data_IF_933140800387
#
_entry.id   IF_933140800387
#
_cell.length_a   1.000
_cell.length_b   1.000
_cell.length_c   1.000
_cell.angle_alpha   90.00
_cell.angle_beta   90.00
_cell.angle_gamma   90.00
#
_symmetry.space_group_name_H-M   'P 1'
#
loop_
_entity.id
_entity.type
_entity.pdbx_description
1 polymer ?
#
# COMPACT_ATOMS: atom_id res chain seq x y z
N UNK A 1 37.26 40.57 -20.73
CA UNK A 1 36.96 40.24 -20.36
C UNK A 1 35.18 40.47 -18.98
N UNK A 2 34.53 40.90 -19.46
CA UNK A 2 33.91 42.29 -18.89
C UNK A 2 33.07 41.82 -17.63
N UNK A 3 33.28 42.22 -15.94
CA UNK A 3 33.00 41.74 -15.08
C UNK A 3 31.59 41.57 -14.94
N UNK A 4 30.88 41.91 -15.75
CA UNK A 4 29.27 41.66 -16.17
C UNK A 4 29.12 40.37 -17.10
N UNK A 5 29.94 39.62 -17.78
CA UNK A 5 30.11 38.19 -18.49
C UNK A 5 30.95 37.27 -17.36
N UNK A 6 31.82 37.93 -16.35
CA UNK A 6 32.22 37.17 -15.19
C UNK A 6 31.25 36.64 -14.11
N UNK A 7 30.31 37.35 -13.86
CA UNK A 7 29.51 37.33 -12.64
C UNK A 7 28.50 36.38 -13.13
N UNK A 8 27.95 36.83 -14.91
CA UNK A 8 26.91 35.88 -15.50
C UNK A 8 27.00 34.71 -15.32
N UNK A 9 28.26 34.27 -16.09
CA UNK A 9 29.15 33.12 -15.93
C UNK A 9 29.01 32.47 -14.94
N UNK A 10 29.56 32.76 -13.64
CA UNK A 10 29.56 32.55 -12.45
C UNK A 10 28.17 32.18 -11.25
N UNK A 11 26.82 32.92 -11.92
CA UNK A 11 25.63 32.73 -11.83
C UNK A 11 24.81 31.33 -12.38
N UNK A 12 25.28 30.91 -14.17
CA UNK A 12 24.85 30.24 -14.37
C UNK A 12 25.65 29.26 -14.34
N UNK A 13 26.63 28.97 -14.27
CA UNK A 13 27.08 27.78 -13.13
C UNK A 13 26.53 27.19 -11.72
N UNK A 14 26.70 28.20 -11.04
CA UNK A 14 25.89 27.83 -9.93
C UNK A 14 24.62 27.48 -9.78
N UNK A 15 23.68 27.98 -10.20
CA UNK A 15 22.36 27.55 -10.81
C UNK A 15 22.61 25.67 -10.95
N UNK A 16 23.48 25.80 -12.32
CA UNK A 16 23.76 24.37 -12.87
C UNK A 16 24.33 23.49 -11.87
N UNK A 17 24.98 23.72 -11.00
CA UNK A 17 25.56 22.96 -10.58
C UNK A 17 24.06 22.96 -8.75
N UNK A 18 23.24 23.62 -8.42
CA UNK A 18 22.10 23.62 -8.00
C UNK A 18 21.19 22.11 -8.26
N UNK A 19 21.14 22.47 -9.73
CA UNK A 19 20.48 21.69 -10.72
C UNK A 19 21.13 20.24 -10.35
N UNK A 20 22.08 19.97 -10.50
CA UNK A 20 22.85 19.06 -10.45
C UNK A 20 22.54 17.83 -9.25
N UNK A 21 22.93 18.89 -8.08
CA UNK A 21 22.46 18.26 -6.88
C UNK A 21 21.44 17.62 -6.72
N UNK A 22 20.31 18.50 -6.96
CA UNK A 22 18.96 18.04 -7.08
C UNK A 22 18.56 17.35 -7.64
N UNK A 23 19.26 16.55 -8.62
CA UNK A 23 18.69 15.55 -9.81
C UNK A 23 19.14 14.55 -8.96
N UNK A 24 20.19 14.26 -8.61
CA UNK A 24 21.11 13.33 -8.20
C UNK A 24 20.65 12.96 -6.56
N UNK A 25 20.16 14.02 -5.85
CA UNK A 25 19.25 13.97 -4.75
C UNK A 25 17.27 12.90 -5.21
N UNK A 26 17.02 13.30 -6.03
CA UNK A 26 15.79 12.74 -6.68
C UNK A 26 16.52 11.35 -6.72
N UNK A 27 16.99 11.21 -7.75
CA UNK A 27 17.26 9.84 -8.52
C UNK A 27 17.86 8.87 -7.11
N UNK A 28 18.82 9.15 -6.17
CA UNK A 28 19.22 8.41 -5.03
C UNK A 28 18.31 8.41 -3.89
N UNK A 29 16.55 9.11 -4.07
CA UNK A 29 15.47 8.47 -3.27
C UNK A 29 14.70 7.51 -4.13
N UNK A 30 14.82 8.31 -5.34
CA UNK A 30 14.27 6.91 -6.44
C UNK A 30 14.72 5.54 -6.04
N UNK A 31 15.70 5.57 -5.85
CA UNK A 31 17.06 4.15 -6.07
C UNK A 31 16.79 3.76 -4.47
N UNK A 32 16.55 4.42 -3.59
CA UNK A 32 16.12 3.83 -2.18
C UNK A 32 14.52 3.20 -2.78
N UNK A 33 13.86 3.67 -3.23
CA UNK A 33 12.34 3.72 -2.93
C UNK A 33 12.28 2.25 -3.83
N UNK A 34 13.19 2.23 -4.70
CA UNK A 34 12.90 0.72 -5.87
C UNK A 34 13.65 -0.14 -5.05
N UNK A 35 14.50 -0.11 -4.07
CA UNK A 35 15.60 -0.81 -3.67
C UNK A 35 14.84 -1.70 -2.14
N UNK A 36 13.93 -0.67 -1.37
CA UNK A 36 13.19 -1.31 -0.16
C UNK A 36 11.88 -1.46 -0.71
N UNK A 37 11.39 -1.47 -2.10
CA UNK A 37 10.20 -2.40 -2.76
C UNK A 37 11.01 -3.68 -2.82
N UNK A 38 11.85 -3.75 -3.62
CA UNK A 38 12.31 -5.25 -4.24
C UNK A 38 12.84 -5.82 -2.76
N UNK A 39 13.33 -5.28 -2.00
CA UNK A 39 13.70 -6.10 -0.41
C UNK A 39 12.79 -6.19 0.41
N UNK A 40 11.31 -5.99 0.67
CA UNK A 40 9.99 -5.78 0.79
C UNK A 40 9.42 -7.05 0.02
N UNK A 41 9.37 -7.25 -1.27
CA UNK A 41 8.91 -7.86 -1.95
C UNK A 41 9.42 -9.36 -1.62
N UNK A 42 11.08 -9.64 -1.76
CA UNK A 42 11.80 -10.68 -1.15
C UNK A 42 11.56 -11.20 0.19
N UNK A 43 11.54 -10.40 0.80
CA UNK A 43 10.65 -10.76 2.51
C UNK A 43 9.66 -11.31 2.73
N UNK A 44 8.69 -10.94 2.18
CA UNK A 44 7.20 -11.34 1.74
C UNK A 44 6.56 -12.58 0.53
N UNK A 45 7.68 -12.99 -0.20
CA UNK A 45 7.50 -13.78 -1.29
C UNK A 45 6.65 -15.21 -1.33
N UNK A 46 7.80 -15.53 -0.09
CA UNK A 46 7.03 -16.76 0.31
C UNK A 46 5.52 -16.70 0.88
N UNK A 47 5.46 -15.85 1.94
CA UNK A 47 3.75 -15.68 2.22
C UNK A 47 2.96 -15.65 0.63
N UNK A 48 3.30 -14.56 0.38
CA UNK A 48 2.23 -13.93 -0.97
C UNK A 48 1.97 -15.74 -1.56
N UNK A 49 3.23 -16.72 -1.86
CA UNK A 49 2.46 -18.07 -3.03
C UNK A 49 2.11 -18.45 -1.82
N UNK A 50 1.98 -18.52 -0.80
CA UNK A 50 1.24 -19.44 -0.02
C UNK A 50 0.14 -18.95 0.32
N UNK A 51 -0.28 -18.08 0.31
CA UNK A 51 -1.72 -17.40 0.46
C UNK A 51 -2.30 -16.12 -0.54
N UNK A 52 -2.10 -16.37 -1.13
CA UNK A 52 -2.50 -15.45 -2.52
C UNK A 52 -2.55 -16.27 -4.18
N UNK A 53 -1.29 -16.46 -4.35
CA UNK A 53 -1.36 -17.45 -5.38
C UNK A 53 -2.13 -18.77 -5.55
N UNK A 54 -1.87 -19.63 -4.42
CA UNK A 54 -2.51 -20.92 -4.02
C UNK A 54 -4.52 -20.99 -4.26
N UNK A 55 -4.65 -19.55 -4.15
CA UNK A 55 -5.99 -19.37 -3.48
C UNK A 55 -6.46 -19.48 -4.84
N UNK A 56 -8.02 -19.76 -4.65
CA UNK A 56 -8.65 -19.10 -5.77
C UNK A 56 -9.13 -17.94 -6.45
N UNK A 57 -9.27 -17.71 -7.73
CA UNK A 57 -9.70 -16.18 -8.12
C UNK A 57 -10.60 -15.73 -7.55
N UNK A 58 -10.44 -14.38 -7.09
CA UNK A 58 -11.11 -13.36 -6.55
C UNK A 58 -10.91 -12.01 -6.78
N UNK A 59 -12.36 -11.27 -6.78
CA UNK A 59 -11.31 -10.01 -6.85
C UNK A 59 -10.76 -9.27 -5.93
N UNK A 60 -10.82 -9.75 -4.89
CA UNK A 60 -9.70 -9.45 -3.87
C UNK A 60 -8.53 -9.73 -4.12
N UNK A 61 -8.08 -10.79 -4.72
CA UNK A 61 -6.80 -11.47 -5.52
C UNK A 61 -6.44 -10.58 -6.56
N UNK A 62 -7.24 -10.12 -7.89
CA UNK A 62 -6.93 -9.29 -8.60
C UNK A 62 -6.54 -7.94 -7.91
N UNK A 63 -7.23 -7.45 -7.30
CA UNK A 63 -7.29 -5.70 -6.56
C UNK A 63 -5.42 -6.36 -5.88
N UNK A 64 -4.71 -7.51 -5.12
CA UNK A 64 -3.98 -7.35 -4.34
C UNK A 64 -2.70 -7.71 -5.50
N UNK A 65 -2.44 -8.09 -6.49
CA UNK A 65 -1.94 -8.47 -7.57
C UNK A 65 -1.46 -7.07 -8.46
N UNK A 66 -2.83 -6.26 -8.52
CA UNK A 66 -2.52 -5.05 -9.53
C UNK A 66 -1.63 -3.90 -8.19
N UNK A 67 -2.37 -3.51 -7.13
CA UNK A 67 -1.41 -3.19 -6.31
C UNK A 67 0.09 -3.58 -6.19
N UNK A 68 0.07 -4.95 -5.66
CA UNK A 68 1.74 -4.82 -5.49
C UNK A 68 2.40 -5.01 -6.42
N UNK A 69 1.76 -5.24 -7.75
CA UNK A 69 3.23 -5.13 -8.87
C UNK A 69 3.14 -3.50 -9.53
N UNK A 70 1.86 -2.83 -9.52
CA UNK A 70 1.98 -1.80 -10.11
C UNK A 70 3.85 -1.01 -9.83
N UNK A 71 4.23 -1.02 -8.57
CA UNK A 71 5.52 -0.17 -8.02
C UNK A 71 6.60 -0.54 -8.95
N UNK A 72 6.30 -1.33 -9.33
CA UNK A 72 7.52 -2.11 -10.07
C UNK A 72 7.38 -1.56 -11.93
N UNK A 73 6.41 -1.68 -12.11
CA UNK A 73 6.03 -0.62 -13.78
C UNK A 73 6.75 0.50 -13.49
N UNK A 74 5.48 1.05 -12.62
CA UNK A 74 5.82 2.64 -12.23
C UNK A 74 7.48 3.19 -11.68
N UNK A 75 7.85 2.53 -10.61
CA UNK A 75 9.11 3.07 -9.90
C UNK A 75 10.19 2.59 -10.82
N UNK A 76 10.33 1.20 -10.78
CA UNK A 76 11.41 0.61 -10.87
C UNK A 76 11.74 0.30 -12.29
N UNK A 77 10.51 0.38 -13.40
CA UNK A 77 10.86 0.38 -14.87
C UNK A 77 10.74 1.66 -14.98
N UNK A 78 9.97 2.29 -15.31
CA UNK A 78 9.46 3.42 -16.06
C UNK A 78 10.55 4.59 -15.63
N UNK A 79 10.40 4.86 -13.61
CA UNK A 79 11.09 6.19 -13.40
C UNK A 79 12.65 5.77 -13.81
N UNK A 80 13.40 4.26 -13.33
CA UNK A 80 14.39 4.59 -13.59
C UNK A 80 14.81 4.60 -14.83
N UNK A 81 14.49 3.84 -15.93
CA UNK A 81 14.28 4.28 -17.65
C UNK A 81 14.36 5.89 -17.87
N UNK A 82 13.67 6.82 -16.99
CA UNK A 82 13.94 7.87 -17.25
C UNK A 82 14.93 8.47 -17.02
N UNK A 83 15.77 7.81 -16.02
CA UNK A 83 16.74 8.41 -15.18
C UNK A 83 18.08 7.73 -16.01
N UNK A 84 18.06 6.84 -16.24
CA UNK A 84 19.14 5.92 -16.79
C UNK A 84 19.04 5.88 -18.30
N UNK A 85 18.26 5.72 -19.06
CA UNK A 85 17.41 4.90 -20.11
C UNK A 85 18.57 5.88 -21.61
N UNK A 86 18.87 5.09 -22.50
CA UNK A 86 19.57 5.45 -23.57
C UNK A 86 18.57 6.51 -24.65
N UNK A 87 19.10 7.77 -24.99
CA UNK A 87 18.65 8.28 -26.42
C UNK A 87 17.06 9.08 -25.81
N UNK A 88 16.71 9.40 -24.77
CA UNK A 88 15.42 9.64 -24.46
C UNK A 88 15.84 11.69 -24.85
N UNK A 89 14.71 11.71 -26.13
CA UNK A 89 14.17 12.89 -26.36
C UNK A 89 13.07 13.88 -25.50
N UNK A 90 13.10 15.01 -25.43
CA UNK A 90 11.94 15.89 -24.17
C UNK A 90 10.45 15.29 -24.41
N UNK A 91 10.18 15.26 -26.02
CA UNK A 91 8.45 14.37 -26.19
C UNK A 91 8.72 13.08 -25.32
N UNK A 92 9.51 12.16 -25.36
CA UNK A 92 9.60 10.55 -24.99
C UNK A 92 9.63 11.02 -23.31
N UNK A 93 10.68 12.00 -22.76
CA UNK A 93 10.69 11.94 -21.43
C UNK A 93 9.26 12.56 -20.94
N UNK A 94 8.63 13.39 -21.46
CA UNK A 94 7.25 14.05 -20.79
C UNK A 94 6.14 12.68 -20.64
N UNK A 95 6.33 11.78 -22.14
CA UNK A 95 5.11 10.69 -21.63
C UNK A 95 5.72 10.05 -21.09
N UNK A 96 7.09 9.76 -20.84
CA UNK A 96 7.44 8.31 -19.69
C UNK A 96 6.72 8.73 -18.40
N UNK A 97 7.37 10.01 -17.96
CA UNK A 97 7.01 10.82 -16.83
C UNK A 97 5.24 10.65 -16.28
N UNK A 98 4.65 11.36 -17.64
CA UNK A 98 2.72 11.10 -17.57
C UNK A 98 2.48 9.89 -17.32
N UNK A 99 2.73 8.88 -17.87
CA UNK A 99 2.67 7.27 -17.94
C UNK A 99 2.80 7.17 -16.23
N UNK A 100 4.73 7.31 -15.84
CA UNK A 100 4.59 6.80 -14.30
C UNK A 100 3.69 7.74 -13.40
N UNK A 101 3.52 9.11 -13.42
CA UNK A 101 2.75 9.29 -12.93
C UNK A 101 1.28 8.96 -12.47
N UNK A 102 0.62 8.35 -13.65
CA UNK A 102 -0.78 7.92 -14.13
C UNK A 102 -0.49 6.87 -13.17
N UNK A 103 0.17 6.00 -13.68
CA UNK A 103 0.30 4.44 -12.85
C UNK A 103 0.24 4.42 -11.17
N UNK A 104 1.34 5.76 -10.67
CA UNK A 104 1.45 5.99 -9.38
C UNK A 104 0.03 6.10 -8.84
N UNK A 105 -0.57 7.67 -9.57
CA UNK A 105 -1.55 7.78 -8.92
C UNK A 105 -2.55 6.56 -8.77
N UNK A 106 -3.35 5.59 -9.70
CA UNK A 106 -3.56 4.69 -10.20
C UNK A 106 -3.59 3.90 -9.06
N UNK A 107 -2.26 3.41 -8.91
CA UNK A 107 -1.88 2.33 -7.91
C UNK A 107 -1.87 2.78 -6.30
N UNK A 108 -1.79 3.86 -6.19
CA UNK A 108 -2.77 4.64 -4.89
C UNK A 108 -3.59 4.21 -4.73
N UNK A 109 -4.28 4.57 -5.69
CA UNK A 109 -6.46 4.33 -5.11
C UNK A 109 -6.36 3.31 -5.37
N UNK A 110 -5.83 1.65 -6.21
CA UNK A 110 -5.93 0.80 -5.65
C UNK A 110 -6.04 0.31 -4.36
N UNK A 111 -4.82 0.82 -3.98
CA UNK A 111 -4.59 0.79 -2.26
C UNK A 111 -5.26 0.88 -1.32
N UNK A 112 -5.59 2.39 -1.97
CA UNK A 112 -6.76 3.29 -0.79
C UNK A 112 -8.35 2.34 -1.21
N UNK A 113 -8.26 1.86 -2.00
CA UNK A 113 -10.11 0.78 -2.34
C UNK A 113 -9.74 -0.07 -1.39
N UNK A 114 -8.44 -1.18 -1.08
CA UNK A 114 -8.38 -2.35 -0.31
C UNK A 114 -8.84 -1.82 0.82
N UNK A 115 -8.12 -0.51 1.31
CA UNK A 115 -8.50 0.06 2.74
C UNK A 115 -9.59 0.01 2.85
N UNK A 116 -10.20 0.59 2.24
CA UNK A 116 -11.85 1.28 1.73
C UNK A 116 -12.61 0.44 1.97
N UNK A 117 -12.76 -0.98 1.57
CA UNK A 117 -13.15 -2.10 1.35
C UNK A 117 -12.76 -3.49 2.73
N UNK A 118 -11.56 -2.08 3.27
CA UNK A 118 -11.71 -3.50 4.42
C UNK A 118 -12.28 -2.57 5.63
N UNK A 119 -12.19 -1.11 5.58
CA UNK A 119 -13.21 -0.52 6.45
C UNK A 119 -14.99 -1.10 6.32
N UNK A 120 -15.51 -1.30 5.21
CA UNK A 120 -16.18 -2.10 4.61
C UNK A 120 -16.79 -2.94 5.47
N UNK A 121 -16.04 -4.20 5.23
CA UNK A 121 -16.03 -5.75 5.86
C UNK A 121 -16.29 -5.53 7.46
N UNK A 122 -15.40 -5.01 8.21
CA UNK A 122 -15.59 -5.05 9.43
C UNK A 122 -16.91 -4.08 9.76
N UNK A 123 -17.46 -3.12 9.79
CA UNK A 123 -18.88 -2.57 9.71
C UNK A 123 -19.90 -3.89 9.28
N UNK A 124 -19.61 -4.93 9.55
CA UNK A 124 -20.33 -6.00 8.80
C UNK A 124 -21.44 -5.62 7.52
N UNK A 125 -21.07 -4.79 6.62
CA UNK A 125 -21.77 -4.90 5.10
C UNK A 125 -22.50 -3.75 5.32
N UNK A 126 -22.92 -2.86 6.27
CA UNK A 126 -24.10 -1.90 6.77
C UNK A 126 -24.18 -1.10 5.11
N UNK A 127 -25.69 -1.80 4.93
CA UNK A 127 -26.16 -1.01 3.74
C UNK A 127 -25.93 1.11 3.19
N UNK A 128 -26.06 1.41 4.49
CA UNK A 128 -25.94 3.25 4.40
C UNK A 128 -24.54 3.09 4.07
N UNK A 129 -22.92 2.49 4.64
CA UNK A 129 -21.95 2.79 4.63
C UNK A 129 -21.28 1.69 2.77
N UNK A 130 -22.05 1.20 2.48
CA UNK A 130 -22.12 0.34 1.10
C UNK A 130 -22.31 1.93 -0.08
N UNK A 131 -23.22 2.52 0.10
CA UNK A 131 -23.38 3.69 -0.94
C UNK A 131 -22.54 4.72 -0.26
N UNK A 132 -22.22 5.48 0.60
CA UNK A 132 -21.60 6.29 1.24
C UNK A 132 -19.91 6.24 1.11
N UNK A 133 -18.71 4.96 1.07
CA UNK A 133 -17.54 4.55 0.84
C UNK A 133 -17.61 5.07 -0.26
N UNK A 134 -18.37 4.54 -1.59
CA UNK A 134 -17.91 4.92 -2.64
C UNK A 134 -17.90 6.45 -3.57
N UNK A 135 -19.32 7.00 -2.83
CA UNK A 135 -19.37 8.62 -3.06
C UNK A 135 -18.05 9.22 -2.84
N UNK A 136 -17.82 8.78 -1.03
CA UNK A 136 -16.39 10.06 -0.59
C UNK A 136 -14.78 9.11 -1.46
N UNK A 137 -14.75 7.77 -1.84
CA UNK A 137 -13.86 7.51 -2.53
C UNK A 137 -13.30 8.34 -3.51
N UNK A 138 -15.23 8.64 -4.65
CA UNK A 138 -14.97 8.98 -5.62
C UNK A 138 -14.70 10.43 -5.75
N UNK A 139 -15.55 11.20 -5.12
CA UNK A 139 -15.46 12.64 -4.42
C UNK A 139 -13.64 12.72 -3.83
N UNK A 140 -13.05 12.20 -3.48
CA UNK A 140 -12.00 12.30 -3.05
C UNK A 140 -10.68 12.41 -4.58
N UNK A 141 -10.91 10.84 -4.98
CA UNK A 141 -10.12 10.70 -6.18
C UNK A 141 -10.51 11.39 -7.56
N UNK A 142 -11.47 11.82 -7.81
CA UNK A 142 -11.50 12.56 -8.45
C UNK A 142 -10.78 14.09 -8.78
N UNK A 143 -11.20 15.08 -8.10
CA UNK A 143 -10.03 15.91 -7.61
C UNK A 143 -8.70 15.59 -7.85
N UNK A 144 -8.20 14.35 -7.22
CA UNK A 144 -6.54 14.13 -7.35
C UNK A 144 -6.49 14.01 -8.65
N UNK A 145 -7.08 13.11 -9.51
CA UNK A 145 -6.57 12.82 -10.83
C UNK A 145 -6.84 14.21 -11.56
N UNK A 146 -7.65 15.35 -11.20
CA UNK A 146 -7.42 17.04 -11.83
C UNK A 146 -6.51 17.55 -11.52
N UNK A 147 -6.07 17.33 -10.53
CA UNK A 147 -5.12 18.59 -10.13
C UNK A 147 -3.77 17.66 -10.33
N UNK A 148 -3.43 16.08 -10.41
CA UNK A 148 -2.32 15.46 -11.24
C UNK A 148 -2.19 15.47 -13.17
N UNK A 149 -3.53 16.05 -13.35
CA UNK A 149 -3.19 16.14 -14.85
C UNK A 149 -2.86 17.72 -15.28
N UNK A 150 -3.38 18.79 -14.51
CA UNK A 150 -2.99 20.46 -14.32
C UNK A 150 -1.28 20.24 -13.91
N UNK A 151 -1.00 19.06 -13.39
CA UNK A 151 0.65 19.44 -12.54
C UNK A 151 1.43 19.01 -14.08
N UNK A 152 0.93 17.81 -14.53
CA UNK A 152 1.40 17.20 -15.84
C UNK A 152 1.60 17.69 -16.76
N UNK A 153 0.37 19.02 -17.30
CA UNK A 153 0.74 19.86 -17.94
C UNK A 153 1.51 20.56 -17.99
N UNK A 154 1.67 21.26 -16.66
CA UNK A 154 2.75 22.24 -15.57
C UNK A 154 4.27 22.12 -16.75
N UNK A 155 4.31 20.62 -16.54
CA UNK A 155 5.86 20.41 -16.88
C UNK A 155 6.30 20.87 -17.93
N UNK A 156 7.19 21.39 -18.05
CA UNK A 156 8.40 21.54 -19.16
C UNK A 156 9.68 20.96 -18.48
N UNK A 157 10.07 20.36 -19.67
CA UNK A 157 11.14 19.36 -19.53
C UNK A 157 12.58 19.96 -20.34
N UNK A 158 14.10 19.87 -19.66
CA UNK A 158 14.92 19.96 -20.72
C UNK A 158 16.08 18.97 -20.71
N UNK A 159 16.58 18.67 -22.05
CA UNK A 159 18.03 17.49 -22.28
C UNK A 159 19.33 18.62 -21.73
N UNK A 160 20.25 17.56 -20.84
CA UNK A 160 21.64 17.76 -20.91
C UNK A 160 22.38 18.19 -22.40
N UNK A 161 22.87 19.27 -22.66
CA UNK A 161 23.56 19.25 -23.73
C UNK A 161 24.91 17.90 -23.67
N UNK A 162 25.45 16.90 -24.71
CA UNK A 162 26.15 15.77 -25.17
C UNK A 162 27.19 15.66 -24.65
N UNK A 163 27.61 16.96 -24.04
CA UNK A 163 29.01 16.61 -23.55
C UNK A 163 29.45 16.11 -21.80
N UNK A 164 27.92 16.79 -21.43
CA UNK A 164 27.83 16.21 -19.50
C UNK A 164 26.75 15.11 -19.68
N UNK A 165 25.99 14.54 -20.61
CA UNK A 165 25.41 13.71 -21.06
C UNK A 165 25.88 12.39 -20.71
N UNK A 166 27.31 12.38 -21.22
CA UNK A 166 28.10 10.95 -21.10
C UNK A 166 28.69 10.85 -19.14
N UNK A 167 28.75 12.10 -18.57
CA UNK A 167 29.20 11.90 -17.22
C UNK A 167 27.87 11.79 -16.26
N UNK A 168 26.79 12.34 -16.60
CA UNK A 168 25.67 12.56 -15.62
C UNK A 168 24.51 11.13 -16.14
N UNK A 169 24.58 10.57 -17.17
CA UNK A 169 23.71 9.81 -17.84
C UNK A 169 22.83 10.76 -18.75
N UNK A 170 21.40 10.35 -18.93
CA UNK A 170 20.31 10.53 -19.82
C UNK A 170 19.48 11.16 -19.13
N UNK A 171 19.57 12.43 -18.12
CA UNK A 171 18.48 13.11 -17.09
C UNK A 171 17.36 13.78 -17.72
N UNK A 172 16.53 13.64 -18.06
CA UNK A 172 15.31 14.28 -18.20
C UNK A 172 15.00 15.41 -17.05
N UNK A 173 15.57 16.90 -17.15
CA UNK A 173 15.61 17.71 -16.12
C UNK A 173 14.25 18.30 -16.41
N UNK A 174 13.38 18.78 -15.17
CA UNK A 174 12.20 19.37 -15.03
C UNK A 174 12.43 20.86 -14.53
N UNK A 175 12.51 21.71 -15.88
CA UNK A 175 13.22 23.15 -15.35
C UNK A 175 11.38 23.87 -14.64
N UNK A 176 10.77 23.49 -15.13
CA UNK A 176 9.13 24.78 -14.24
C UNK A 176 8.02 23.10 -13.99
N UNK A 177 7.41 23.24 -13.37
CA UNK A 177 6.09 23.39 -12.24
C UNK A 177 5.82 23.90 -11.55
N UNK A 178 4.27 23.62 -11.73
CA UNK A 178 3.20 23.80 -10.95
C UNK A 178 3.36 23.61 -9.22
N UNK A 179 3.33 24.60 -7.80
CA UNK A 179 3.10 23.57 -6.93
C UNK A 179 1.66 23.02 -6.66
N UNK A 180 0.59 23.40 -7.71
CA UNK A 180 -0.63 23.23 -7.23
C UNK A 180 -0.59 21.43 -7.13
N UNK A 181 0.15 21.23 -7.45
CA UNK A 181 0.38 19.34 -7.03
C UNK A 181 0.64 19.09 -5.03
N UNK A 182 0.62 19.65 -4.58
CA UNK A 182 0.49 19.79 -3.08
C UNK A 182 -0.93 19.69 -2.84
N UNK A 183 -1.84 19.97 -3.55
CA UNK A 183 -3.18 19.59 -3.44
C UNK A 183 -3.79 18.37 -3.27
N UNK A 184 -3.02 17.18 -4.06
CA UNK A 184 -3.20 15.62 -3.80
C UNK A 184 -2.20 15.42 -2.39
N UNK A 185 -1.23 15.88 -2.26
CA UNK A 185 -1.28 15.71 -0.70
C UNK A 185 -2.25 15.96 0.38
N UNK A 186 -2.73 17.18 0.20
CA UNK A 186 -4.17 17.48 0.81
C UNK A 186 -5.15 16.97 0.94
N UNK A 187 -5.38 16.47 -0.55
CA UNK A 187 -6.37 15.57 -0.20
C UNK A 187 -6.15 13.93 0.38
N UNK A 188 -4.77 13.60 -0.02
CA UNK A 188 -4.77 12.16 0.80
C UNK A 188 -4.71 12.32 2.34
N UNK A 189 -4.31 13.52 3.03
CA UNK A 189 -4.34 13.78 4.32
C UNK A 189 -5.83 13.78 4.85
N UNK A 190 -6.33 14.25 4.38
CA UNK A 190 -7.88 14.83 4.47
C UNK A 190 -8.92 13.30 4.29
N UNK A 191 -8.39 12.30 3.56
CA UNK A 191 -9.15 11.13 3.21
C UNK A 191 -8.38 10.17 4.73
N UNK A 192 -7.10 10.01 4.55
CA UNK A 192 -6.42 9.79 6.14
C UNK A 192 -7.09 9.98 7.52
N UNK A 193 -7.00 11.37 7.74
CA UNK A 193 -7.92 12.12 9.02
C UNK A 193 -8.79 11.76 8.95
N UNK A 194 -9.81 11.75 7.85
CA UNK A 194 -11.00 11.07 8.06
C UNK A 194 -11.35 9.61 8.49
N UNK A 195 -10.45 9.00 8.17
CA UNK A 195 -10.23 6.95 8.49
C UNK A 195 -9.58 7.19 9.59
N UNK A 196 -9.00 8.20 10.36
CA UNK A 196 -8.50 8.39 12.11
C UNK A 196 -9.54 8.91 12.96
N UNK A 197 -10.40 9.54 12.40
CA UNK A 197 -11.41 10.19 13.12
C UNK A 197 -12.38 9.97 13.32
N UNK A 198 -13.25 8.36 12.75
CA UNK A 198 -14.15 7.92 13.04
C UNK A 198 -14.51 7.41 14.99
N UNK A 199 -15.91 7.63 15.21
CA UNK A 199 -16.34 7.42 16.48
C UNK A 199 -15.29 5.92 17.45
N UNK A 200 -15.26 6.25 18.93
CA UNK A 200 -14.59 5.53 19.75
C UNK A 200 -15.06 4.01 19.24
N UNK A 201 -15.85 3.45 18.73
CA UNK A 201 -15.94 1.95 18.89
C UNK A 201 -15.13 1.70 17.17
N UNK A 202 -15.07 2.60 16.18
CA UNK A 202 -14.50 2.07 15.18
C UNK A 202 -12.73 1.97 15.62
N UNK A 203 -12.53 2.45 16.91
CA UNK A 203 -10.89 2.65 17.49
C UNK A 203 -10.49 1.13 18.29
N UNK A 204 -11.72 0.42 18.58
CA UNK A 204 -11.17 -1.02 19.32
C UNK A 204 -10.69 -2.10 18.43
N UNK A 205 -11.86 -1.99 17.09
CA UNK A 205 -11.96 -2.89 16.46
C UNK A 205 -11.08 -3.37 15.02
N UNK A 206 -10.83 -1.95 14.41
CA UNK A 206 -9.97 -1.97 13.41
C UNK A 206 -8.52 -1.32 13.99
N UNK A 207 -7.99 -0.54 14.77
CA UNK A 207 -6.93 0.35 15.49
C UNK A 207 -6.34 -0.75 15.85
N UNK A 208 -6.53 -1.95 16.75
CA UNK A 208 -5.65 -2.76 17.66
C UNK A 208 -4.18 -2.78 16.70
N UNK A 209 -4.43 -3.55 15.38
CA UNK A 209 -3.89 -4.06 13.98
C UNK A 209 -3.30 -3.57 13.08
N UNK A 210 -3.98 -2.46 12.73
CA UNK A 210 -3.99 -1.71 11.68
C UNK A 210 -3.77 -0.22 11.76
N UNK A 211 -3.36 0.41 13.25
CA UNK A 211 -3.62 1.88 13.22
C UNK A 211 -2.07 2.17 12.39
N UNK A 212 -0.98 1.71 12.79
CA UNK A 212 0.16 1.62 12.67
C UNK A 212 0.88 2.31 11.29
N UNK A 213 -0.01 1.29 10.11
CA UNK A 213 0.22 2.13 8.89
C UNK A 213 -0.59 3.15 8.56
N UNK A 214 -1.52 3.74 9.07
CA UNK A 214 -2.73 4.89 8.45
C UNK A 214 -1.50 6.03 8.95
N UNK A 215 -1.00 5.87 10.71
CA UNK A 215 -0.08 6.61 10.86
C UNK A 215 1.50 7.00 10.48
N UNK A 216 1.65 6.15 9.30
CA UNK A 216 2.97 5.88 9.09
C UNK A 216 2.79 6.79 7.37
N UNK A 217 1.36 6.29 6.28
CA UNK A 217 0.59 6.94 5.75
C UNK A 217 0.70 8.48 5.90
N UNK A 218 -0.15 8.69 6.81
CA UNK A 218 -0.37 9.87 7.31
C UNK A 218 0.85 10.83 7.69
N UNK A 219 2.03 10.51 8.31
CA UNK A 219 3.24 10.95 8.46
C UNK A 219 3.64 11.18 7.29
N UNK A 220 4.11 10.20 6.19
CA UNK A 220 5.02 10.47 4.87
C UNK A 220 4.26 11.44 3.95
N UNK A 221 2.54 11.73 4.16
CA UNK A 221 1.54 12.25 3.06
C UNK A 221 2.11 14.35 3.54
N UNK A 222 2.47 14.20 5.09
CA UNK A 222 2.37 15.20 6.05
C UNK A 222 4.22 15.80 5.45
N UNK A 223 5.05 15.21 5.36
CA UNK A 223 6.31 15.12 4.95
C UNK A 223 6.39 15.85 3.62
N UNK A 224 5.37 15.09 2.56
CA UNK A 224 5.89 15.30 1.48
C UNK A 224 4.66 16.70 0.72
N UNK A 225 4.42 17.65 1.99
CA UNK A 225 3.76 18.39 1.84
C UNK A 225 4.74 19.33 2.53
N UNK A 226 5.41 19.25 3.39
CA UNK A 226 6.55 19.98 4.05
C UNK A 226 7.70 20.16 3.31
N UNK A 227 8.17 19.12 2.34
CA UNK A 227 9.28 19.26 0.99
C UNK A 227 8.38 20.28 -0.08
N UNK A 228 7.26 20.20 -0.79
CA UNK A 228 6.48 20.81 -1.57
C UNK A 228 6.84 22.39 -0.91
N UNK A 229 6.04 22.37 0.14
CA UNK A 229 6.57 23.81 0.59
C UNK A 229 7.30 24.36 0.91
N UNK A 230 8.63 24.07 1.74
CA UNK A 230 9.77 24.56 2.19
C UNK A 230 10.96 24.05 1.00
N UNK A 231 11.15 23.42 0.24
CA UNK A 231 12.26 23.03 -0.70
C UNK A 231 11.90 23.95 -1.98
N UNK A 232 12.93 24.42 -2.40
CA UNK A 232 12.75 25.26 -3.99
C UNK A 232 12.17 24.48 -4.95
N UNK A 233 12.23 24.99 -6.06
CA UNK A 233 11.02 24.28 -7.26
C UNK A 233 12.15 22.89 -7.46
N UNK A 234 11.34 21.67 -7.89
CA UNK A 234 12.10 20.78 -8.70
C UNK A 234 12.36 19.55 -7.66
N UNK A 235 11.78 20.03 -6.41
CA UNK A 235 12.07 18.84 -5.17
C UNK A 235 10.49 17.87 -5.01
N UNK A 236 9.64 18.84 -5.75
CA UNK A 236 7.95 18.13 -5.19
C UNK A 236 7.95 16.90 -5.45
N UNK A 237 8.78 15.97 -6.20
CA UNK A 237 8.71 15.08 -6.38
C UNK A 237 9.84 13.61 -4.90
N UNK A 238 10.80 14.26 -4.41
CA UNK A 238 11.45 13.64 -3.73
C UNK A 238 10.88 12.82 -3.00
N UNK A 239 9.95 12.77 -1.90
CA UNK A 239 9.11 11.81 -1.24
C UNK A 239 8.29 10.91 -2.08
N UNK A 240 7.80 11.05 -2.89
CA UNK A 240 6.62 10.60 -3.89
C UNK A 240 6.91 9.37 -4.12
N UNK A 241 8.20 9.35 -4.45
CA UNK A 241 8.70 7.79 -4.84
C UNK A 241 8.51 6.66 -3.72
N UNK A 242 9.16 7.15 -2.39
CA UNK A 242 9.17 6.42 -1.18
C UNK A 242 7.70 6.32 -0.46
N UNK A 243 7.18 7.33 -0.39
CA UNK A 243 5.93 7.19 -0.14
C UNK A 243 4.64 6.43 -1.07
N UNK A 244 4.91 6.48 -2.35
CA UNK A 244 3.95 5.41 -3.14
C UNK A 244 4.89 3.91 -3.12
N UNK A 245 6.03 3.64 -2.72
CA UNK A 245 6.66 2.06 -2.21
C UNK A 245 6.08 1.95 -1.36
N UNK A 246 6.14 2.76 -0.16
CA UNK A 246 5.87 2.59 0.97
C UNK A 246 4.48 2.20 1.13
N UNK A 247 3.39 3.11 0.61
CA UNK A 247 2.09 2.94 0.38
C UNK A 247 1.59 1.18 0.59
N UNK A 248 2.48 1.23 -1.17
CA UNK A 248 1.51 -0.26 -1.72
C UNK A 248 2.76 -1.80 -0.70
N UNK A 249 3.63 -1.55 -0.09
CA UNK A 249 4.27 -2.11 0.82
C UNK A 249 3.50 -2.65 2.07
N UNK A 250 3.05 -1.40 2.36
CA UNK A 250 2.17 -1.30 4.05
C UNK A 250 0.62 -1.83 3.39
N UNK A 251 -0.07 -1.35 2.48
CA UNK A 251 -1.27 -2.17 2.18
C UNK A 251 -1.21 -3.66 1.74
N UNK A 252 -0.30 -4.54 1.61
CA UNK A 252 0.43 -5.59 0.86
C UNK A 252 0.62 -6.70 2.33
N UNK A 253 1.34 -6.10 3.03
CA UNK A 253 1.82 -6.45 4.46
C UNK A 253 0.43 -6.68 5.29
N UNK A 254 -0.49 -5.63 5.22
CA UNK A 254 -1.54 -5.75 5.89
C UNK A 254 -2.60 -7.03 5.38
N UNK A 255 -2.60 -7.38 3.76
CA UNK A 255 -3.49 -8.23 3.67
C UNK A 255 -2.73 -9.57 3.47
N UNK A 256 -1.69 -9.48 3.67
CA UNK A 256 -0.72 -11.20 3.63
C UNK A 256 -1.07 -11.50 5.12
N UNK A 257 -0.84 -10.56 6.14
CA UNK A 257 -0.85 -11.02 7.43
C UNK A 257 -2.50 -11.15 8.53
N UNK A 258 -3.71 -10.36 7.29
CA UNK A 258 -4.72 -10.81 7.59
C UNK A 258 -4.82 -12.05 7.20
N UNK A 259 -4.80 -12.83 5.96
CA UNK A 259 -5.01 -13.77 5.18
C UNK A 259 -4.12 -15.35 6.26
N UNK A 260 -2.91 -14.14 6.62
CA UNK A 260 -2.19 -15.91 7.30
C UNK A 260 -3.14 -15.65 8.55
N UNK A 261 -3.45 -15.11 9.45
CA UNK A 261 -4.31 -15.21 10.80
C UNK A 261 -5.25 -16.57 10.12
N UNK A 262 -6.41 -15.61 9.47
CA UNK A 262 -7.60 -16.32 9.13
C UNK A 262 -6.95 -17.84 8.53
N UNK A 263 -5.75 -18.28 7.62
CA UNK A 263 -5.47 -19.44 7.57
C UNK A 263 -5.40 -20.32 8.85
N UNK A 264 -4.50 -19.53 9.75
CA UNK A 264 -4.62 -20.00 10.90
C UNK A 264 -5.39 -20.82 12.52
N UNK A 265 -6.37 -19.94 11.81
CA UNK A 265 -7.76 -19.68 12.38
C UNK A 265 -8.28 -20.60 11.84
N UNK A 266 -8.41 -21.39 10.49
CA UNK A 266 -9.24 -22.30 9.77
C UNK A 266 -8.41 -23.85 10.31
N UNK A 267 -7.11 -24.03 9.87
CA UNK A 267 -6.51 -24.89 10.82
C UNK A 267 -6.63 -25.12 12.07
N UNK A 268 -6.79 -24.27 12.98
CA UNK A 268 -6.97 -24.73 14.74
C UNK A 268 -8.24 -25.33 14.68
N UNK A 269 -9.16 -24.71 13.60
CA UNK A 269 -10.69 -25.41 13.90
C UNK A 269 -10.62 -26.34 13.22
N UNK A 270 -9.60 -26.74 11.95
CA UNK A 270 -10.05 -27.98 11.70
C UNK A 270 -9.07 -28.95 12.44
N UNK A 271 -8.28 -28.73 12.89
CA UNK A 271 -7.61 -29.31 14.23
C UNK A 271 -7.96 -29.96 15.12
N UNK A 272 -9.10 -28.99 15.87
CA UNK A 272 -10.19 -29.35 16.55
C UNK A 272 -11.28 -29.89 16.11
N UNK A 273 -11.81 -30.05 15.16
CA UNK A 273 -13.11 -30.94 14.42
C UNK A 273 -12.56 -32.47 14.12
N UNK A 274 -10.98 -32.12 13.72
CA UNK A 274 -10.13 -33.92 13.74
C UNK A 274 -9.56 -34.03 14.82
N UNK A 275 -9.81 -33.88 15.91
CA UNK A 275 -9.88 -34.66 17.12
C UNK A 275 -11.14 -34.73 17.55
N UNK A 276 -12.06 -35.68 16.43
CA UNK A 276 -13.31 -36.66 17.01
C UNK A 276 -12.56 -38.42 16.80
N UNK A 277 -12.31 -38.78 18.07
CA UNK A 277 -12.76 -39.82 18.37
C UNK A 277 -11.62 -41.24 18.32
N UNK A 278 -10.86 -41.05 18.52
CA UNK A 278 -9.63 -41.54 18.79
C UNK A 278 -8.55 -41.70 20.43
N UNK A 279 -8.04 -40.38 20.74
CA UNK A 279 -7.30 -40.01 21.59
C UNK A 279 -7.72 -39.96 23.10
N UNK A 280 -8.84 -39.68 22.93
CA UNK A 280 -9.53 -40.09 24.53
C UNK A 280 -9.28 -41.15 25.03
N UNK A 281 -8.12 -41.97 25.80
CA UNK A 281 -7.66 -42.72 26.06
C UNK A 281 -8.12 -42.94 27.43
N UNK A 282 -9.52 -43.23 28.07
CA UNK A 282 -9.52 -43.34 29.63
C UNK A 282 -8.29 -43.84 30.00
N UNK A 283 -7.80 -42.97 30.77
CA UNK A 283 -6.42 -43.57 31.95
C UNK A 283 -7.35 -44.27 32.75
N UNK A 284 -6.97 -45.86 32.56
CA UNK A 284 -7.39 -47.10 33.47
C UNK A 284 -6.64 -46.61 34.35
N UNK A 285 -6.98 -46.13 35.68
CA UNK A 285 -6.73 -46.67 37.32
C UNK A 285 -6.88 -48.06 37.37
N UNK A 286 -5.77 -49.32 37.09
CA UNK A 286 -6.15 -50.25 37.24
C UNK A 286 -6.32 -50.30 39.00
N UNK A 287 -7.19 -51.32 39.38
CA UNK A 287 -7.26 -51.59 41.10
C UNK A 287 -8.10 -50.55 42.26
N UNK A 288 -8.97 -51.23 42.41
CA UNK A 288 -9.51 -52.67 43.55
C UNK A 288 -11.02 -52.82 43.51
N UNK A 289 -11.62 -53.95 43.48
CA UNK A 289 -12.52 -54.21 44.16
C UNK A 289 -13.84 -54.52 44.64
N UNK A 290 -14.39 -55.45 43.73
CA UNK A 290 -15.90 -55.33 44.08
C UNK A 290 -17.77 -55.32 43.86
N UNK A 291 -18.50 -56.01 43.73
CA UNK A 291 -18.99 -56.19 42.97
C UNK A 291 -21.22 -56.43 42.50
N UNK A 292 -21.51 -56.83 41.85
CA UNK A 292 -23.01 -56.75 41.35
C UNK A 292 -24.09 -55.17 41.64
N UNK A 293 -24.47 -55.34 40.23
CA UNK A 293 -25.89 -55.45 40.12
C UNK A 293 -26.66 -54.90 38.87
N UNK A 294 -27.62 -55.87 37.99
CA UNK A 294 -29.06 -56.25 37.04
C UNK A 294 -29.14 -55.06 36.17
N UNK A 295 -29.37 -55.96 34.86
CA UNK A 295 -30.82 -55.12 34.20
C UNK A 295 -29.91 -53.93 33.22
N UNK A 296 -30.11 -54.18 32.01
CA UNK A 296 -30.86 -54.89 31.11
C UNK A 296 -31.69 -53.91 30.50
N UNK A 297 -31.09 -53.64 28.73
CA UNK A 297 -32.42 -53.50 27.85
C UNK A 297 -31.44 -52.74 26.43
N UNK A 298 -31.68 -53.10 25.08
CA UNK A 298 -31.66 -52.95 24.22
C UNK A 298 -32.44 -51.90 23.04
N UNK A 299 -31.39 -50.94 22.30
CA UNK A 299 -31.97 -50.62 21.26
C UNK A 299 -32.47 -48.96 20.94
N UNK A 300 -31.44 -48.04 20.79
CA UNK A 300 -31.78 -47.70 19.13
C UNK A 300 -31.12 -46.43 18.88
N UNK A 301 -30.59 -46.80 17.48
CA UNK A 301 -29.50 -45.66 16.78
C UNK A 301 -31.08 -44.42 15.94
N UNK A 302 -30.75 -43.25 16.70
CA UNK A 302 -31.27 -42.25 15.87
C UNK A 302 -30.33 -41.02 15.84
N UNK A 303 -29.82 -41.22 14.73
CA UNK A 303 -29.67 -39.91 13.81
C UNK A 303 -30.48 -38.72 14.20
N UNK A 304 -29.78 -37.28 15.13
CA UNK A 304 -30.31 -36.29 15.41
C UNK A 304 -29.32 -35.37 14.63
N UNK A 305 -29.86 -34.44 13.86
CA UNK A 305 -28.99 -33.71 13.25
C UNK A 305 -29.54 -32.26 13.99
N UNK A 306 -28.39 -31.93 15.26
CA UNK A 306 -29.03 -31.23 16.24
C UNK A 306 -28.11 -29.27 15.70
N UNK A 307 -29.36 -28.55 15.19
CA UNK A 307 -29.30 -27.80 14.84
C UNK A 307 -28.99 -26.05 16.13
N UNK A 308 -27.46 -26.21 16.41
CA UNK A 308 -27.54 -26.01 17.68
C UNK A 308 -27.81 -24.15 17.51
N UNK A 309 -28.46 -23.66 17.86
CA UNK A 309 -28.71 -22.43 18.13
C UNK A 309 -27.89 -21.85 19.62
N UNK A 310 -26.97 -20.43 19.10
CA UNK A 310 -26.72 -19.80 20.18
C UNK A 310 -27.25 -19.31 21.23
N UNK A 311 -27.80 -19.70 22.21
CA UNK A 311 -28.51 -18.88 23.50
C UNK A 311 -27.12 -18.71 24.11
N UNK A 312 -26.64 -17.10 24.50
CA UNK A 312 -25.89 -16.21 25.52
C UNK A 312 -26.59 -16.58 27.05
N UNK A 313 -26.23 -17.19 27.99
CA UNK A 313 -26.42 -16.79 29.07
C UNK A 313 -25.00 -16.31 29.72
N UNK A 314 -25.44 -14.79 30.39
CA UNK A 314 -24.96 -14.12 30.79
C UNK A 314 -25.22 -14.94 32.62
N UNK A 315 -23.72 -15.05 33.50
CA UNK A 315 -23.77 -15.12 34.59
C UNK A 315 -21.84 -13.85 34.81
N UNK A 316 -21.89 -13.04 35.64
CA UNK A 316 -22.65 -12.77 36.46
C UNK A 316 -22.71 -11.26 36.48
#
# INVERSE_FOLDING_TARGET
MDARTAAAAAAQFQALIKGLYRVQLVTSFDLIAASVLIYDWFLTFEMEVALVWKSNWNFMKVLFLLQRYMPFADTVFLILYLKFGPGLGVVSCKRFYAASGYMMATGTALSELILTLRVWAVWHRDPRLTIFLPLVYLGCWIPIMYFMYVFLQSLVFTILPGNLHNILGNQCFIIEADRIFYMVWVLLIILEAYKAGGDSALYQTVYRDGAIYYLYLFALSTLNIIVIRVLPHGYENLLTGIERCVHSMLTSRVLLHIRAHARSQDNMYASKHWADGVTDLPMVNLSKDEPESRAGTTSHRSIVIQRTQVVSERVL
#
